data_IF_851379857127
#
_entry.id   IF_851379857127
#
_cell.length_a   1.000
_cell.length_b   1.000
_cell.length_c   1.000
_cell.angle_alpha   90.00
_cell.angle_beta   90.00
_cell.angle_gamma   90.00
#
_symmetry.space_group_name_H-M   'P 1'
#
loop_
_entity.id
_entity.type
_entity.pdbx_description
1 polymer ?
#
# COMPACT_ATOMS: atom_id res chain seq x y z
N UNK A 1 12.24 48.79 13.10
CA UNK A 1 11.27 47.72 13.19
C UNK A 1 10.62 47.28 12.41
N UNK A 2 11.34 46.28 11.55
CA UNK A 2 9.77 46.47 10.20
C UNK A 2 9.07 45.40 10.60
N UNK A 3 7.62 46.12 10.67
CA UNK A 3 6.74 45.45 10.62
C UNK A 3 5.97 44.60 9.16
N UNK A 4 6.29 43.61 9.06
CA UNK A 4 6.19 42.34 8.21
C UNK A 4 4.54 42.84 8.64
N UNK A 5 4.06 43.05 7.11
CA UNK A 5 2.95 43.16 6.37
C UNK A 5 1.95 41.54 6.54
N UNK A 6 1.28 41.20 7.56
CA UNK A 6 0.74 39.70 7.51
C UNK A 6 -0.21 39.61 5.81
N UNK A 7 0.17 39.20 5.13
CA UNK A 7 -0.22 39.14 3.62
C UNK A 7 -1.50 38.20 4.62
N UNK A 8 -2.66 38.73 4.02
CA UNK A 8 -4.60 37.94 4.11
C UNK A 8 -4.30 37.83 3.06
N UNK A 9 -4.73 36.01 3.43
CA UNK A 9 -4.83 35.02 1.96
C UNK A 9 -6.49 35.49 1.70
N UNK A 10 -6.42 35.30 0.03
CA UNK A 10 -7.98 35.84 -0.39
C UNK A 10 -9.23 35.34 0.16
N UNK A 11 -9.37 33.93 0.38
CA UNK A 11 -10.57 33.91 1.08
C UNK A 11 -10.57 34.35 2.44
N UNK A 12 -10.13 35.33 3.39
CA UNK A 12 -10.37 35.75 4.52
C UNK A 12 -10.34 37.42 4.11
N UNK A 13 -9.68 37.62 2.71
CA UNK A 13 -10.41 39.35 2.30
C UNK A 13 -11.97 39.45 1.91
N UNK A 14 -12.21 37.52 1.32
CA UNK A 14 -13.71 38.26 1.06
C UNK A 14 -14.65 37.45 1.67
N UNK A 15 -14.48 37.05 2.93
CA UNK A 15 -15.30 36.94 4.22
C UNK A 15 -15.36 38.58 5.20
N UNK A 16 -14.20 39.21 4.96
CA UNK A 16 -14.22 40.90 5.52
C UNK A 16 -15.32 41.45 4.93
N UNK A 17 -15.10 41.52 3.10
CA UNK A 17 -15.65 42.21 2.31
C UNK A 17 -17.17 41.70 2.70
N UNK A 18 -17.52 40.43 3.02
CA UNK A 18 -18.90 40.19 3.15
C UNK A 18 -19.33 40.45 4.38
N UNK A 19 -18.21 40.54 5.76
CA UNK A 19 -18.90 40.76 6.82
C UNK A 19 -19.09 42.65 6.60
N UNK A 20 -18.25 43.82 5.92
CA UNK A 20 -18.26 45.09 5.97
C UNK A 20 -19.88 44.89 4.86
N UNK A 21 -20.09 44.21 3.85
CA UNK A 21 -21.90 44.64 3.27
C UNK A 21 -22.78 44.05 4.25
N UNK A 22 -22.63 43.10 5.09
CA UNK A 22 -23.96 42.77 6.02
C UNK A 22 -23.73 43.92 7.35
N UNK A 23 -22.70 44.05 7.85
CA UNK A 23 -22.66 44.52 9.08
C UNK A 23 -22.60 46.49 8.87
N UNK A 24 -21.86 46.71 8.38
CA UNK A 24 -21.41 48.34 7.48
C UNK A 24 -22.77 48.67 6.41
N UNK A 25 -23.45 48.08 5.90
CA UNK A 25 -24.14 48.19 4.93
C UNK A 25 -23.34 48.79 3.71
N UNK A 26 -22.47 49.30 3.47
CA UNK A 26 -21.97 49.48 2.32
C UNK A 26 -22.07 49.06 1.22
N UNK A 27 -21.69 49.07 0.17
CA UNK A 27 -22.26 48.65 -1.81
C UNK A 27 -21.08 47.35 -1.56
N UNK A 28 -21.72 46.47 -2.22
CA UNK A 28 -20.86 45.35 -2.75
C UNK A 28 -19.68 45.83 -3.56
N UNK A 29 -19.85 47.04 -4.56
CA UNK A 29 -18.64 48.02 -5.08
C UNK A 29 -17.63 47.98 -4.20
N UNK A 30 -18.13 48.59 -3.22
CA UNK A 30 -17.08 49.11 -2.22
C UNK A 30 -16.27 48.40 -1.41
N UNK A 31 -17.09 47.64 -0.91
CA UNK A 31 -16.28 46.32 -0.34
C UNK A 31 -15.31 45.96 -0.88
N UNK A 32 -15.99 45.48 -1.78
CA UNK A 32 -14.97 44.66 -3.12
C UNK A 32 -13.37 45.33 -3.22
N UNK A 33 -13.75 46.90 -3.59
CA UNK A 33 -12.69 47.70 -3.63
C UNK A 33 -11.79 47.72 -2.61
N UNK A 34 -12.51 47.96 -1.49
CA UNK A 34 -11.45 47.99 -0.47
C UNK A 34 -10.64 46.93 0.49
N UNK A 35 -11.20 45.27 -0.27
CA UNK A 35 -10.51 44.42 0.17
C UNK A 35 -9.79 43.79 -0.82
N UNK A 36 -9.52 44.25 -2.17
CA UNK A 36 -8.89 43.77 -3.41
C UNK A 36 -9.51 42.55 -3.91
N UNK A 37 -11.23 42.40 -3.92
CA UNK A 37 -11.91 41.10 -4.11
C UNK A 37 -12.76 41.46 -5.30
N UNK A 38 -12.29 40.55 -6.48
CA UNK A 38 -13.59 40.50 -7.44
C UNK A 38 -14.54 40.50 -7.23
N UNK A 39 -15.36 41.23 -7.98
CA UNK A 39 -17.49 41.17 -7.74
C UNK A 39 -17.83 39.86 -7.65
N UNK A 40 -17.49 39.20 -9.11
CA UNK A 40 -17.25 37.58 -9.12
C UNK A 40 -16.61 36.66 -8.53
N UNK A 41 -16.01 37.13 -7.44
CA UNK A 41 -14.86 36.18 -6.15
C UNK A 41 -16.11 36.27 -5.03
N UNK A 42 -16.84 37.68 -4.74
CA UNK A 42 -17.48 37.97 -3.77
C UNK A 42 -18.86 37.68 -4.08
N UNK A 43 -19.78 37.62 -5.15
CA UNK A 43 -20.60 36.62 -5.67
C UNK A 43 -20.75 34.73 -5.40
N UNK A 44 -19.34 34.57 -5.58
CA UNK A 44 -19.00 33.52 -6.22
C UNK A 44 -19.83 32.50 -4.91
N UNK A 45 -20.46 31.44 -4.78
CA UNK A 45 -21.15 30.24 -4.30
C UNK A 45 -20.38 29.32 -4.37
N UNK A 46 -19.82 28.25 -3.71
CA UNK A 46 -19.76 26.95 -4.11
C UNK A 46 -20.45 26.00 -4.29
N UNK A 47 -20.85 25.56 -5.42
CA UNK A 47 -22.07 24.46 -5.88
C UNK A 47 -21.35 22.84 -5.11
N UNK A 48 -22.14 22.86 -4.02
CA UNK A 48 -22.10 21.21 -3.74
C UNK A 48 -22.17 20.62 -4.78
N UNK A 49 -21.13 20.19 -5.70
CA UNK A 49 -21.23 18.91 -6.81
C UNK A 49 -21.33 17.66 -6.10
N UNK A 50 -22.15 16.86 -6.90
CA UNK A 50 -22.92 15.56 -5.54
C UNK A 50 -21.56 14.45 -6.36
N UNK A 51 -20.87 14.75 -7.01
CA UNK A 51 -19.49 14.32 -7.42
C UNK A 51 -18.13 14.32 -6.69
N UNK A 52 -18.39 15.28 -5.61
CA UNK A 52 -17.50 15.52 -4.38
C UNK A 52 -18.11 14.87 -3.49
N UNK A 53 -18.96 14.37 -3.16
CA UNK A 53 -19.98 13.92 -2.24
C UNK A 53 -19.97 11.99 -2.51
N UNK A 54 -19.08 11.50 -3.86
CA UNK A 54 -19.18 10.35 -4.12
C UNK A 54 -17.78 10.58 -3.90
N UNK A 55 -17.17 11.60 -4.41
CA UNK A 55 -15.67 11.19 -4.04
C UNK A 55 -15.10 10.90 -2.42
N UNK A 56 -16.14 11.97 -1.63
CA UNK A 56 -15.91 11.72 -0.13
C UNK A 56 -16.43 10.16 0.34
N UNK A 57 -17.29 9.87 -0.18
CA UNK A 57 -18.05 8.96 0.25
C UNK A 57 -16.70 7.36 0.08
N UNK A 58 -16.68 7.10 -1.15
CA UNK A 58 -15.41 6.67 -1.27
C UNK A 58 -14.15 6.42 -0.99
N UNK A 59 -13.71 7.97 -0.41
CA UNK A 59 -12.80 7.80 0.44
C UNK A 59 -13.01 7.31 1.75
N UNK A 60 -13.87 7.53 2.73
CA UNK A 60 -14.48 7.02 3.79
C UNK A 60 -14.12 5.83 3.69
N UNK A 61 -14.60 5.07 2.49
CA UNK A 61 -15.22 3.05 2.72
C UNK A 61 -13.93 3.28 2.80
N UNK A 62 -12.58 3.38 1.88
CA UNK A 62 -11.67 2.72 1.28
C UNK A 62 -10.85 3.17 2.82
N UNK A 63 -10.85 4.28 3.44
CA UNK A 63 -9.73 4.56 4.68
C UNK A 63 -10.42 3.85 6.29
N UNK A 64 -11.99 3.27 6.11
CA UNK A 64 -12.36 2.70 6.99
C UNK A 64 -11.72 1.07 6.77
N UNK A 65 -12.14 0.88 5.96
CA UNK A 65 -11.56 -0.95 5.29
C UNK A 65 -9.86 -1.23 5.61
N UNK A 66 -9.52 0.11 5.19
CA UNK A 66 -7.71 -0.24 4.57
C UNK A 66 -7.34 1.24 5.56
N UNK A 67 -7.21 1.27 6.58
CA UNK A 67 -6.33 1.95 7.72
C UNK A 67 -5.29 2.69 7.81
N UNK A 68 -4.58 2.24 6.86
CA UNK A 68 -2.91 2.11 6.61
C UNK A 68 -2.92 2.60 5.37
N UNK A 69 -4.11 2.67 4.26
CA UNK A 69 -3.76 3.45 2.96
C UNK A 69 -3.81 4.95 3.20
N UNK A 70 -2.52 5.59 3.00
CA UNK A 70 -2.46 7.03 2.34
C UNK A 70 -3.02 7.30 1.38
N UNK A 71 -2.99 8.66 1.27
CA UNK A 71 -3.76 9.32 -0.27
C UNK A 71 -3.50 8.78 -1.41
N UNK A 72 -1.67 8.27 -1.50
CA UNK A 72 -1.17 7.46 -2.56
C UNK A 72 -2.36 6.92 -3.61
N UNK A 73 -2.15 5.43 -2.46
CA UNK A 73 -2.98 4.33 -2.65
C UNK A 73 -4.32 4.58 -2.90
N UNK A 74 -5.50 5.19 -1.92
CA UNK A 74 -6.71 5.27 -2.43
C UNK A 74 -6.96 6.33 -3.96
N UNK A 75 -5.79 7.11 -4.18
CA UNK A 75 -6.32 8.15 -5.16
C UNK A 75 -5.79 7.22 -6.34
N UNK A 76 -4.72 6.02 -6.33
CA UNK A 76 -4.30 4.80 -7.02
C UNK A 76 -5.90 4.15 -7.04
N UNK A 77 -5.88 3.48 -5.87
CA UNK A 77 -7.06 2.37 -6.71
C UNK A 77 -8.49 3.10 -7.00
N UNK A 78 -8.74 4.43 -6.99
CA UNK A 78 -10.03 4.94 -7.10
C UNK A 78 -9.65 5.01 -8.98
N UNK A 79 -8.62 5.65 -9.17
CA UNK A 79 -7.86 5.44 -10.90
C UNK A 79 -7.49 4.22 -11.54
N UNK A 80 -6.81 3.58 -10.52
CA UNK A 80 -6.67 2.67 -11.71
C UNK A 80 -7.49 0.76 -11.67
N UNK A 81 -7.88 1.14 -10.19
CA UNK A 81 -8.79 -0.39 -10.01
C UNK A 81 -10.61 -0.12 -9.88
N UNK A 82 -11.02 1.20 -10.12
CA UNK A 82 -12.61 1.58 -10.08
C UNK A 82 -12.34 2.35 -11.42
N UNK A 83 -11.50 2.72 -12.06
CA UNK A 83 -11.83 3.12 -13.31
C UNK A 83 -11.95 5.25 -13.49
N UNK A 84 -12.23 5.37 -11.64
CA UNK A 84 -12.45 7.04 -11.72
C UNK A 84 -11.45 7.85 -12.52
N UNK A 85 -11.81 9.18 -13.51
CA UNK A 85 -10.97 9.66 -13.61
C UNK A 85 -10.99 11.09 -13.61
N UNK A 86 -11.12 10.89 -11.94
CA UNK A 86 -10.91 12.28 -10.87
C UNK A 86 -9.86 12.72 -11.18
N UNK A 87 -10.15 14.03 -11.42
CA UNK A 87 -8.62 15.34 -11.05
C UNK A 87 -7.91 15.13 -9.51
N UNK A 88 -6.75 14.46 -9.60
CA UNK A 88 -5.60 14.48 -8.31
C UNK A 88 -5.63 15.47 -7.22
N UNK A 89 -5.57 16.57 -7.49
CA UNK A 89 -5.99 17.84 -6.58
C UNK A 89 -7.44 18.02 -6.45
N UNK A 90 -8.26 17.75 -6.94
CA UNK A 90 -9.44 17.38 -6.29
C UNK A 90 -9.89 16.94 -5.33
N UNK A 91 -9.27 15.43 -5.82
CA UNK A 91 -9.50 14.43 -4.35
C UNK A 91 -8.34 14.67 -3.66
N UNK A 92 -7.28 14.93 -3.39
CA UNK A 92 -6.45 15.59 -2.76
C UNK A 92 -7.23 16.74 -1.66
N UNK A 93 -7.98 17.68 -2.47
CA UNK A 93 -8.82 18.42 -1.80
C UNK A 93 -9.59 17.80 -0.35
N UNK A 94 -10.42 17.15 -1.40
CA UNK A 94 -11.55 16.37 -0.53
C UNK A 94 -10.84 15.52 0.61
N UNK A 95 -9.58 14.66 0.23
CA UNK A 95 -9.16 14.01 1.51
C UNK A 95 -8.69 14.62 2.82
N UNK A 96 -7.88 15.81 2.30
CA UNK A 96 -7.50 16.38 3.68
C UNK A 96 -8.81 17.51 4.36
N UNK A 97 -9.77 17.92 3.61
CA UNK A 97 -11.08 18.41 4.41
C UNK A 97 -11.93 17.04 4.73
N UNK A 98 -11.25 15.93 4.64
CA UNK A 98 -12.15 14.90 5.47
C UNK A 98 -11.41 14.94 6.64
N UNK A 99 -9.85 15.39 6.97
CA UNK A 99 -8.92 14.60 7.91
C UNK A 99 -8.59 13.28 7.62
N UNK A 100 -8.70 12.66 6.36
CA UNK A 100 -7.88 11.30 6.82
C UNK A 100 -6.56 11.10 6.39
N UNK A 101 -5.71 12.39 6.50
CA UNK A 101 -4.29 12.17 6.94
C UNK A 101 -4.04 11.28 8.13
N UNK A 102 -3.11 10.24 7.77
CA UNK A 102 -2.37 9.41 8.52
C UNK A 102 -1.69 10.29 9.20
N UNK A 103 -1.02 9.77 10.88
CA UNK A 103 -0.31 10.41 11.66
C UNK A 103 0.94 9.93 11.43
N UNK A 104 1.96 10.37 10.39
CA UNK A 104 2.97 9.51 10.18
C UNK A 104 4.15 11.00 10.94
N UNK A 105 4.73 10.44 12.20
CA UNK A 105 5.88 10.63 12.70
C UNK A 105 7.17 10.98 11.60
N UNK A 106 7.50 11.92 11.14
CA UNK A 106 8.75 11.92 10.23
C UNK A 106 9.67 11.38 10.98
N UNK A 107 10.71 9.89 10.45
CA UNK A 107 11.62 9.73 11.14
C UNK A 107 13.18 10.61 10.17
N UNK A 108 14.45 10.60 10.86
CA UNK A 108 15.85 10.89 10.45
C UNK A 108 15.55 10.41 9.22
N UNK A 109 15.91 10.55 7.99
CA UNK A 109 16.46 9.64 6.76
C UNK A 109 17.92 9.37 7.12
N UNK A 110 18.33 8.37 7.45
CA UNK A 110 20.08 8.13 7.12
C UNK A 110 20.19 7.94 5.93
N UNK A 111 20.89 8.90 5.12
CA UNK A 111 21.33 8.68 4.06
C UNK A 111 22.23 7.10 3.78
N UNK A 112 21.99 6.40 2.80
CA UNK A 112 22.66 5.43 2.75
C UNK A 112 22.89 5.24 1.69
N UNK A 113 24.17 4.72 0.70
CA UNK A 113 24.52 4.57 -0.78
C UNK A 113 22.90 3.21 -1.47
N UNK A 114 22.83 3.73 -2.16
CA UNK A 114 21.65 2.84 -3.08
C UNK A 114 22.18 1.66 -3.21
N UNK A 115 21.75 0.59 -2.82
CA UNK A 115 22.04 -0.80 -3.14
C UNK A 115 21.87 -0.92 -4.66
N UNK A 116 22.44 -2.00 -5.37
CA UNK A 116 22.34 -2.04 -6.78
C UNK A 116 20.57 -2.59 -6.68
N UNK A 117 19.99 -2.56 -7.71
CA UNK A 117 18.83 -2.65 -7.47
C UNK A 117 18.77 -4.16 -8.06
N UNK A 118 18.13 -5.09 -7.44
CA UNK A 118 17.57 -6.61 -7.89
C UNK A 118 17.37 -6.80 -9.47
N UNK A 119 17.62 -7.41 -10.02
CA UNK A 119 17.17 -7.17 -11.81
C UNK A 119 15.52 -8.14 -11.68
N UNK A 120 14.59 -7.53 -12.12
CA UNK A 120 13.02 -7.86 -12.18
C UNK A 120 13.47 -9.02 -13.10
N UNK A 121 12.17 -10.19 -13.15
CA UNK A 121 11.90 -11.08 -13.99
C UNK A 121 11.62 -10.77 -15.33
N UNK A 122 11.63 -11.11 -16.18
CA UNK A 122 11.00 -10.69 -17.62
C UNK A 122 9.54 -11.20 -17.69
N UNK A 123 9.40 -12.51 -16.87
CA UNK A 123 8.05 -13.65 -17.30
C UNK A 123 7.41 -13.58 -15.68
N UNK A 124 6.38 -14.10 -15.65
CA UNK A 124 5.85 -14.81 -14.42
C UNK A 124 6.63 -16.44 -14.46
N UNK A 125 6.63 -16.69 -13.30
CA UNK A 125 7.03 -17.98 -12.77
C UNK A 125 8.97 -18.33 -13.24
N UNK A 126 9.36 -16.62 -13.55
CA UNK A 126 11.21 -16.90 -13.66
C UNK A 126 11.65 -17.01 -12.39
N UNK A 127 11.30 -16.28 -11.15
CA UNK A 127 11.93 -16.43 -9.79
C UNK A 127 10.71 -15.90 -9.18
N UNK A 128 10.51 -17.28 -7.90
CA UNK A 128 9.88 -16.89 -6.73
C UNK A 128 10.50 -16.93 -5.27
N UNK A 129 10.40 -15.57 -4.78
CA UNK A 129 11.25 -15.08 -3.56
C UNK A 129 9.84 -15.68 -2.11
N UNK A 130 10.75 -16.32 -1.28
CA UNK A 130 10.42 -16.85 -0.51
C UNK A 130 10.58 -16.25 1.50
N UNK A 131 10.00 -16.59 2.02
CA UNK A 131 10.55 -16.02 3.65
C UNK A 131 9.45 -16.25 4.74
N UNK A 132 10.27 -16.47 5.62
CA UNK A 132 9.39 -16.42 6.96
C UNK A 132 8.98 -15.21 7.76
N UNK A 133 7.80 -15.16 8.29
CA UNK A 133 7.28 -14.18 9.33
C UNK A 133 7.00 -14.85 10.73
N UNK A 134 7.68 -13.98 11.78
CA UNK A 134 7.23 -14.83 13.22
C UNK A 134 6.27 -13.65 13.80
N UNK A 135 5.31 -13.52 14.32
CA UNK A 135 4.12 -13.21 15.95
C UNK A 135 3.65 -14.03 16.82
N UNK A 136 2.99 -13.44 17.46
CA UNK A 136 2.26 -14.33 18.69
C UNK A 136 0.91 -14.00 18.59
N UNK A 137 0.10 -14.96 19.46
CA UNK A 137 -1.24 -14.94 19.25
C UNK A 137 -1.24 -14.20 21.12
N UNK A 138 -2.81 -14.06 21.28
CA UNK A 138 -2.63 -13.05 22.45
C UNK A 138 -3.00 -13.87 23.54
N UNK A 139 -2.80 -15.35 23.58
CA UNK A 139 -1.86 -16.41 25.12
C UNK A 139 -0.50 -15.69 24.67
N UNK A 140 0.49 -15.58 23.94
CA UNK A 140 1.70 -15.61 23.76
C UNK A 140 2.97 -16.96 23.14
N UNK A 141 1.40 -17.53 22.70
CA UNK A 141 2.24 -18.11 21.79
C UNK A 141 2.73 -17.93 20.56
N UNK A 142 3.60 -18.27 20.02
CA UNK A 142 4.69 -17.74 18.58
C UNK A 142 3.82 -19.12 17.64
N UNK A 143 3.59 -17.43 16.61
CA UNK A 143 3.54 -18.50 15.05
C UNK A 143 4.16 -17.91 14.36
N UNK A 144 4.05 -18.79 13.14
CA UNK A 144 5.20 -18.19 11.68
C UNK A 144 4.17 -18.30 10.61
N UNK A 145 4.71 -17.78 9.79
CA UNK A 145 3.96 -17.30 8.28
C UNK A 145 4.92 -17.51 7.55
N UNK A 146 4.74 -18.23 6.25
CA UNK A 146 5.59 -18.92 5.06
C UNK A 146 5.17 -18.33 4.21
N UNK A 147 5.77 -17.38 3.19
CA UNK A 147 5.38 -16.22 2.41
C UNK A 147 5.76 -16.51 0.79
N UNK A 148 5.66 -16.10 -0.21
CA UNK A 148 5.88 -16.68 -0.73
C UNK A 148 4.94 -16.10 -2.14
N UNK A 149 6.18 -15.07 -2.91
CA UNK A 149 5.78 -13.75 -4.08
C UNK A 149 6.31 -14.53 -5.74
N UNK A 150 6.10 -13.93 -6.50
CA UNK A 150 6.27 -13.75 -7.63
C UNK A 150 7.30 -12.67 -7.89
N UNK A 151 8.34 -12.54 -8.14
CA UNK A 151 8.89 -11.07 -8.62
C UNK A 151 8.85 -10.45 -9.88
N UNK A 152 7.90 -10.90 -10.70
CA UNK A 152 8.06 -10.01 -12.15
C UNK A 152 6.83 -9.58 -11.19
N UNK A 153 5.61 -9.92 -11.29
CA UNK A 153 4.55 -9.04 -10.93
C UNK A 153 3.91 -8.86 -9.36
N UNK A 154 4.97 -9.15 -8.54
CA UNK A 154 5.26 -9.20 -7.36
C UNK A 154 3.72 -9.65 -6.44
N UNK A 155 2.83 -10.31 -7.20
CA UNK A 155 1.94 -11.14 -6.64
C UNK A 155 2.45 -12.03 -5.55
N UNK A 156 1.81 -11.87 -4.00
CA UNK A 156 1.24 -12.88 -3.03
C UNK A 156 1.15 -14.36 -3.77
N UNK A 157 1.82 -14.93 -3.83
CA UNK A 157 1.35 -16.86 -4.07
C UNK A 157 0.68 -17.39 -2.89
N UNK A 158 1.42 -17.45 -1.75
CA UNK A 158 1.24 -18.18 -0.71
C UNK A 158 1.79 -17.69 0.88
N UNK A 159 0.56 -17.31 1.61
CA UNK A 159 0.58 -17.17 2.68
C UNK A 159 0.15 -18.38 3.82
N UNK A 160 1.13 -19.10 4.28
CA UNK A 160 1.01 -20.71 4.86
C UNK A 160 1.33 -19.69 6.62
N UNK A 161 0.37 -20.29 7.59
CA UNK A 161 0.39 -19.98 9.17
C UNK A 161 -0.03 -20.64 9.82
N UNK A 162 1.33 -21.23 10.94
CA UNK A 162 0.92 -22.13 11.50
C UNK A 162 2.09 -22.22 13.03
N UNK A 163 1.71 -22.74 14.02
CA UNK A 163 2.74 -22.54 15.33
C UNK A 163 4.52 -22.94 14.95
N UNK A 164 4.27 -24.14 13.76
CA UNK A 164 5.49 -24.92 13.07
C UNK A 164 5.18 -24.88 11.72
N UNK A 165 6.39 -24.76 11.02
CA UNK A 165 6.29 -24.71 9.39
C UNK A 165 7.53 -25.59 9.23
N UNK A 166 7.67 -26.79 9.50
CA UNK A 166 8.73 -27.82 9.02
C UNK A 166 8.79 -28.48 7.20
N UNK A 167 9.64 -28.62 6.70
CA UNK A 167 10.06 -28.36 5.64
C UNK A 167 9.51 -29.37 4.60
N UNK A 168 8.11 -30.09 5.65
CA UNK A 168 7.38 -30.77 4.92
C UNK A 168 6.25 -30.14 4.49
N UNK A 169 5.89 -29.27 5.46
CA UNK A 169 4.41 -28.21 5.31
C UNK A 169 5.17 -27.17 4.18
N UNK A 170 6.52 -26.89 4.12
CA UNK A 170 6.83 -25.67 2.80
C UNK A 170 6.46 -26.48 1.98
N UNK A 171 7.35 -28.11 1.74
CA UNK A 171 7.15 -28.42 0.25
C UNK A 171 5.52 -28.55 -0.13
N UNK A 172 4.33 -28.67 0.67
CA UNK A 172 3.33 -29.17 0.44
C UNK A 172 2.59 -27.94 -0.07
N UNK A 173 3.03 -26.74 0.86
CA UNK A 173 2.32 -25.54 0.25
C UNK A 173 3.21 -24.83 -1.26
N UNK A 174 4.17 -25.19 -1.47
CA UNK A 174 4.85 -24.91 -2.68
C UNK A 174 4.24 -25.73 -3.73
N UNK A 175 4.03 -27.28 -3.67
CA UNK A 175 3.05 -27.97 -4.18
C UNK A 175 2.24 -27.63 -4.72
N UNK A 176 1.15 -27.14 -4.02
CA UNK A 176 -0.20 -26.32 -4.18
C UNK A 176 -0.14 -25.31 -4.82
N UNK A 177 0.57 -24.33 -4.54
CA UNK A 177 0.56 -23.21 -5.33
C UNK A 177 1.40 -23.27 -7.01
N UNK A 178 2.32 -24.67 -7.27
CA UNK A 178 2.79 -24.79 -8.38
C UNK A 178 1.50 -25.26 -9.41
N UNK A 179 0.30 -25.99 -8.61
CA UNK A 179 -0.72 -26.65 -9.42
C UNK A 179 -1.38 -25.67 -9.75
N UNK A 180 -1.72 -24.50 -9.14
CA UNK A 180 -2.31 -22.85 -8.90
C UNK A 180 -1.97 -22.17 -9.94
N UNK A 181 -0.44 -22.10 -10.14
CA UNK A 181 0.01 -20.85 -10.91
C UNK A 181 1.22 -21.27 -11.83
N UNK A 182 1.43 -22.88 -11.73
CA UNK A 182 2.63 -23.06 -12.81
C UNK A 182 4.41 -23.34 -11.99
N UNK A 183 4.88 -23.69 -12.26
CA UNK A 183 6.31 -24.19 -12.05
C UNK A 183 7.08 -23.15 -11.91
N UNK A 184 7.63 -22.53 -11.02
CA UNK A 184 9.03 -21.45 -11.00
C UNK A 184 9.80 -22.15 -12.28
N UNK A 185 11.07 -21.15 -12.65
CA UNK A 185 12.33 -22.19 -13.16
C UNK A 185 13.38 -21.95 -11.57
N UNK A 186 13.38 -21.07 -10.87
CA UNK A 186 13.94 -20.44 -9.49
C UNK A 186 13.01 -20.03 -8.35
N UNK A 187 13.67 -20.68 -7.10
CA UNK A 187 13.11 -20.05 -5.91
C UNK A 187 14.06 -19.32 -4.83
N UNK A 188 14.19 -18.08 -4.92
CA UNK A 188 14.91 -17.53 -4.17
C UNK A 188 14.47 -17.25 -2.11
N UNK A 189 15.87 -17.79 -1.66
CA UNK A 189 15.52 -17.81 0.11
C UNK A 189 16.75 -17.26 0.73
N UNK A 190 16.87 -16.82 2.01
CA UNK A 190 17.70 -16.84 2.91
C UNK A 190 18.43 -18.43 2.91
N UNK A 191 19.34 -17.93 3.50
CA UNK A 191 20.46 -19.01 4.09
C UNK A 191 19.74 -19.50 5.69
N UNK A 192 18.74 -19.11 6.05
CA UNK A 192 17.90 -19.86 7.15
C UNK A 192 17.96 -21.50 7.23
N UNK A 193 17.94 -21.97 8.40
CA UNK A 193 18.08 -23.41 8.99
C UNK A 193 16.90 -23.77 8.59
N UNK A 194 15.98 -23.08 8.21
CA UNK A 194 14.70 -24.00 7.54
C UNK A 194 14.80 -24.20 6.42
N UNK A 195 15.45 -23.55 5.46
CA UNK A 195 15.44 -23.74 3.83
C UNK A 195 17.29 -24.41 3.71
N UNK A 196 17.74 -24.49 4.68
CA UNK A 196 18.83 -25.65 4.20
C UNK A 196 18.59 -26.74 4.25
N UNK A 197 17.65 -27.28 4.36
CA UNK A 197 17.01 -28.86 4.80
C UNK A 197 17.27 -29.64 3.12
N UNK A 198 17.97 -30.51 3.32
CA UNK A 198 18.27 -31.69 2.58
C UNK A 198 16.42 -32.34 1.91
N UNK A 199 15.31 -32.34 2.75
CA UNK A 199 14.70 -32.44 1.80
C UNK A 199 13.89 -31.52 0.88
N UNK A 200 14.00 -30.33 1.36
CA UNK A 200 13.40 -29.21 0.62
C UNK A 200 14.78 -29.20 -0.85
N UNK A 201 15.93 -29.20 -0.59
CA UNK A 201 16.84 -29.38 -2.13
C UNK A 201 16.56 -30.64 -2.40
N UNK A 202 16.34 -31.42 -2.23
CA UNK A 202 16.04 -33.02 -2.94
C UNK A 202 14.18 -32.50 -3.80
N UNK A 203 13.56 -32.17 -2.83
CA UNK A 203 12.57 -31.96 -3.62
C UNK A 203 12.52 -31.19 -4.78
N UNK A 204 13.08 -29.80 -4.62
CA UNK A 204 13.48 -28.46 -5.54
C UNK A 204 14.12 -29.41 -6.75
N UNK A 205 14.76 -30.39 -6.53
CA UNK A 205 15.65 -30.66 -7.31
C UNK A 205 14.94 -32.07 -8.49
N UNK A 206 14.51 -32.26 -7.53
CA UNK A 206 13.43 -33.64 -8.68
C UNK A 206 12.32 -32.24 -9.54
N UNK A 207 11.82 -31.98 -8.81
CA UNK A 207 10.75 -30.88 -9.35
C UNK A 207 11.66 -30.10 -10.51
N UNK A 208 13.00 -30.17 -10.88
CA UNK A 208 13.60 -29.20 -11.44
C UNK A 208 13.57 -27.54 -11.50
N UNK A 209 13.59 -27.05 -10.38
CA UNK A 209 13.31 -26.22 -9.68
C UNK A 209 15.04 -25.56 -8.49
N UNK A 210 15.41 -24.86 -9.12
CA UNK A 210 16.63 -23.97 -8.78
C UNK A 210 16.45 -23.37 -7.62
N UNK A 211 17.23 -24.01 -6.69
CA UNK A 211 17.29 -22.51 -4.88
C UNK A 211 18.16 -21.93 -5.57
N UNK A 212 17.82 -20.31 -5.33
CA UNK A 212 18.84 -19.16 -5.00
C UNK A 212 18.51 -18.99 -3.89
N UNK A 213 19.70 -19.35 -3.06
CA UNK A 213 20.33 -18.71 -1.86
C UNK A 213 21.13 -17.55 -1.89
N UNK A 214 20.43 -16.67 -1.15
CA UNK A 214 21.01 -15.21 -0.94
C UNK A 214 22.44 -15.53 -0.06
N UNK A 215 23.43 -14.31 -0.32
CA UNK A 215 24.94 -14.34 0.14
C UNK A 215 24.67 -13.86 1.35
N UNK A 216 25.19 -14.12 2.41
CA UNK A 216 25.47 -13.90 3.64
C UNK A 216 26.13 -12.01 3.83
N UNK A 217 24.96 -11.42 3.99
CA UNK A 217 25.16 -9.75 4.28
C UNK A 217 25.06 -9.27 2.84
N UNK A 218 24.40 -9.72 1.97
CA UNK A 218 23.38 -9.19 0.87
C UNK A 218 21.84 -9.28 1.19
N UNK A 219 21.23 -8.77 2.26
CA UNK A 219 19.86 -8.44 2.16
C UNK A 219 19.11 -8.24 1.17
N UNK A 220 19.67 -7.29 0.33
CA UNK A 220 19.23 -6.28 -0.68
C UNK A 220 18.63 -7.63 -1.81
N UNK A 221 19.13 -8.88 -2.22
CA UNK A 221 19.10 -10.03 -2.52
C UNK A 221 18.06 -10.31 -2.34
N UNK A 222 17.37 -10.28 -1.35
CA UNK A 222 15.73 -10.90 -1.29
C UNK A 222 15.00 -9.51 -1.11
N UNK A 223 14.98 -8.53 -1.40
CA UNK A 223 14.81 -7.24 -1.11
C UNK A 223 12.70 -7.21 -1.51
N UNK A 224 12.50 -8.29 -2.67
CA UNK A 224 10.76 -7.55 -3.08
C UNK A 224 10.19 -8.24 -2.02
N UNK A 225 10.56 -10.03 -1.11
CA UNK A 225 9.97 -10.59 -0.38
C UNK A 225 9.85 -10.00 0.86
N UNK A 226 11.04 -9.23 0.88
CA UNK A 226 11.26 -8.33 2.43
C UNK A 226 10.30 -7.18 2.46
N UNK A 227 9.65 -6.58 1.35
CA UNK A 227 9.21 -5.72 1.12
C UNK A 227 7.58 -5.79 1.61
N UNK A 228 7.27 -7.17 0.60
CA UNK A 228 5.97 -7.40 0.54
C UNK A 228 5.93 -7.72 2.55
N UNK A 229 6.49 -8.52 3.43
CA UNK A 229 7.02 -8.68 4.48
C UNK A 229 6.68 -7.44 5.47
N UNK A 230 7.25 -6.58 5.07
CA UNK A 230 6.40 -5.38 5.11
C UNK A 230 5.14 -4.70 5.38
N UNK A 231 5.08 -5.06 3.93
CA UNK A 231 3.62 -4.58 3.59
C UNK A 231 2.28 -5.83 4.38
N UNK A 232 2.98 -6.97 4.61
CA UNK A 232 1.75 -8.42 5.63
C UNK A 232 1.37 -7.19 7.08
N UNK A 233 2.90 -6.67 7.32
CA UNK A 233 2.85 -6.63 8.62
C UNK A 233 2.24 -5.59 9.13
N UNK A 234 2.43 -4.23 8.60
CA UNK A 234 1.60 -3.20 8.40
C UNK A 234 0.13 -3.29 7.97
N UNK A 235 0.13 -3.76 7.30
CA UNK A 235 -1.41 -3.53 6.68
C UNK A 235 -2.37 -4.33 7.57
N UNK A 236 -1.84 -5.37 7.91
CA UNK A 236 -3.01 -6.45 9.28
C UNK A 236 -2.33 -6.93 10.12
N UNK A 237 -0.97 -7.38 9.51
CA UNK A 237 -1.19 -8.10 10.90
C UNK A 237 -0.36 -7.33 12.58
N UNK A 238 -0.04 -6.25 12.58
CA UNK A 238 -0.05 -5.31 13.71
C UNK A 238 -1.16 -4.46 13.97
N UNK A 239 -2.54 -5.08 13.17
CA UNK A 239 -3.79 -4.53 13.08
C UNK A 239 -4.59 -5.01 14.29
N UNK A 240 -4.25 -6.47 14.25
CA UNK A 240 -5.46 -7.08 15.07
C UNK A 240 -4.33 -7.90 16.01
N UNK A 241 -5.10 -8.44 17.59
CA UNK A 241 -4.57 -9.05 18.19
C UNK A 241 -5.55 -10.16 18.02
N UNK A 242 -4.42 -11.73 17.58
CA UNK A 242 -5.54 -13.03 17.20
C UNK A 242 -5.43 -14.07 18.02
N UNK A 243 -6.56 -14.67 18.35
CA UNK A 243 -6.23 -15.70 19.31
C UNK A 243 -6.11 -17.26 18.92
N UNK A 244 -6.47 -17.21 17.29
CA UNK A 244 -6.21 -18.58 16.89
C UNK A 244 -5.54 -18.61 15.90
N UNK A 245 -4.88 -19.62 15.65
CA UNK A 245 -4.13 -19.92 13.97
C UNK A 245 -5.09 -20.05 13.25
N UNK A 246 -6.53 -20.32 13.29
CA UNK A 246 -7.58 -20.43 12.07
C UNK A 246 -7.54 -18.86 11.77
N UNK A 247 -8.00 -18.33 13.07
CA UNK A 247 -8.40 -16.69 12.65
C UNK A 247 -6.73 -15.79 11.77
N UNK A 248 -5.90 -16.45 12.60
CA UNK A 248 -4.72 -15.75 11.60
C UNK A 248 -4.45 -16.12 9.63
N UNK A 249 -4.86 -17.46 9.77
CA UNK A 249 -5.04 -18.08 8.36
C UNK A 249 -6.27 -17.17 7.77
N UNK A 250 -7.20 -17.50 7.92
CA UNK A 250 -8.33 -16.62 7.46
C UNK A 250 -8.57 -15.24 6.73
N UNK A 251 -7.76 -14.08 7.93
CA UNK A 251 -6.90 -12.84 7.62
C UNK A 251 -5.97 -12.78 6.66
N UNK A 252 -5.49 -13.77 6.77
CA UNK A 252 -3.93 -13.60 5.68
C UNK A 252 -4.93 -13.93 4.51
N UNK A 253 -5.88 -14.95 4.09
CA UNK A 253 -5.62 -15.90 2.89
C UNK A 253 -6.95 -14.31 2.53
N UNK A 254 -7.73 -13.83 3.16
CA UNK A 254 -8.50 -12.32 2.38
C UNK A 254 -7.68 -11.40 2.42
N UNK A 255 -6.64 -11.32 3.07
CA UNK A 255 -5.66 -9.86 3.05
C UNK A 255 -4.80 -10.48 1.69
N UNK A 256 -4.53 -11.42 1.39
CA UNK A 256 -4.06 -11.69 0.41
C UNK A 256 -4.46 -11.45 -1.54
N UNK A 257 -5.85 -12.32 -1.36
CA UNK A 257 -6.49 -11.53 -2.03
C UNK A 257 -6.62 -9.94 -2.51
N UNK A 258 -7.63 -9.49 -1.58
CA UNK A 258 -7.25 -7.85 -1.80
C UNK A 258 -5.77 -7.23 -2.15
N UNK A 259 -4.65 -8.16 -1.39
CA UNK A 259 -3.16 -7.42 -2.05
C UNK A 259 -3.37 -7.63 -3.61
N UNK A 260 -3.46 -8.73 -4.07
CA UNK A 260 -3.29 -9.14 -5.37
C UNK A 260 -4.47 -8.53 -6.24
N UNK A 261 -5.47 -8.26 -6.17
CA UNK A 261 -6.16 -8.01 -6.81
C UNK A 261 -6.82 -6.52 -6.96
N UNK A 262 -6.97 -5.86 -5.52
CA UNK A 262 -7.59 -4.62 -5.11
C UNK A 262 -6.42 -3.89 -4.75
N UNK A 263 -4.85 -3.91 -4.48
CA UNK A 263 -4.04 -2.92 -4.01
C UNK A 263 -2.76 -2.85 -4.50
N UNK A 264 -2.92 -1.38 -4.72
CA UNK A 264 -2.49 -0.60 -6.08
C UNK A 264 -0.35 -1.21 -5.67
N UNK A 265 0.04 -1.37 -6.13
CA UNK A 265 1.75 -1.49 -6.06
C UNK A 265 2.39 -0.58 -6.78
N UNK A 266 3.37 0.10 -5.56
CA UNK A 266 4.10 1.48 -6.26
C UNK A 266 5.04 1.20 -7.25
N UNK A 267 5.70 -0.09 -7.14
CA UNK A 267 6.65 -0.88 -7.97
C UNK A 267 6.13 -1.05 -9.27
N UNK A 268 4.94 -0.89 -9.46
CA UNK A 268 4.31 -1.49 -10.68
C UNK A 268 3.84 -0.21 -11.39
N UNK A 269 4.12 1.16 -10.91
CA UNK A 269 3.39 2.07 -11.65
C UNK A 269 2.13 2.03 -10.82
N UNK A 270 1.33 1.70 -9.60
CA UNK A 270 0.51 1.65 -9.19
C UNK A 270 -0.70 0.86 -9.36
N UNK A 271 -0.46 0.19 -10.91
CA UNK A 271 -1.53 -1.03 -10.71
C UNK A 271 -1.54 -2.40 -9.48
N UNK A 272 -2.01 -3.13 -9.90
CA UNK A 272 -2.30 -4.33 -8.97
C UNK A 272 -1.49 -5.43 -9.52
N UNK A 273 -1.06 -6.59 -8.69
CA UNK A 273 -0.21 -7.28 -9.21
C UNK A 273 -1.18 -8.18 -10.10
N UNK A 274 -2.31 -8.24 -10.13
CA UNK A 274 -3.34 -9.22 -10.74
C UNK A 274 -3.08 -8.16 -12.32
N UNK A 275 -3.62 -6.91 -12.20
CA UNK A 275 -3.30 -6.32 -13.57
C UNK A 275 -2.06 -6.62 -14.33
N UNK A 276 -1.14 -6.36 -13.44
CA UNK A 276 0.25 -6.64 -13.98
C UNK A 276 0.28 -7.85 -15.08
N UNK A 277 -0.41 -9.07 -14.57
CA UNK A 277 -0.31 -10.63 -14.69
C UNK A 277 -1.14 -9.91 -16.30
N UNK A 278 -2.37 -9.89 -16.19
CA UNK A 278 -3.25 -9.85 -17.03
C UNK A 278 -2.69 -8.46 -18.51
N UNK A 279 -2.10 -7.72 -17.92
CA UNK A 279 -1.01 -6.89 -19.31
C UNK A 279 -0.20 -7.31 -19.82
N UNK A 280 0.45 -8.94 -19.50
CA UNK A 280 1.50 -9.74 -19.50
C UNK A 280 1.18 -11.05 -20.78
N UNK A 281 -0.20 -11.57 -20.34
CA UNK A 281 -0.90 -12.14 -21.24
C UNK A 281 -1.11 -12.01 -22.64
#
# INVERSE_FOLDING_TARGET
GGHGKKVVKPSHRREMAKMAVKEKQVSIRLACSLFHVSETCYRYQARLSTENLEIADWLIRITTNQRNWGFGLCYLYLRNVKGFLWNHKRVYRIYRELELNLRIKPKKRLVREKPESLAVPHAMNECWSMDFMHDQLSDGRSFRLFNVIDDFNREGIVIEVDFSLPSIRVIRALKQAIEWRGKPKQIRCDNGPEYISHLLARWADSAGIEILFIQPGNPQQNAYIERYNRTVRYDWLNQYIFTSISEVQEYATKWLWTYNNERPNMALGGITPKQKLDLAA
#
